data_IF_275197944159
#
_entry.id   IF_275197944159
#
_cell.length_a   1.000
_cell.length_b   1.000
_cell.length_c   1.000
_cell.angle_alpha   90.00
_cell.angle_beta   90.00
_cell.angle_gamma   90.00
#
_symmetry.space_group_name_H-M   'P 1'
#
loop_
_entity.id
_entity.type
_entity.pdbx_description
1 polymer ?
#
# COMPACT_ATOMS: atom_id res chain seq x y z
N UNK A 1 11.18 10.24 -9.47
CA UNK A 1 10.43 10.00 -8.66
C UNK A 1 11.64 9.18 -7.19
N UNK A 2 11.07 9.16 -5.97
CA UNK A 2 11.49 8.21 -5.18
C UNK A 2 11.73 7.47 -5.09
N UNK A 3 12.87 6.13 -5.77
CA UNK A 3 13.33 4.83 -5.40
C UNK A 3 12.87 4.00 -4.18
N UNK A 4 13.69 5.12 -3.00
CA UNK A 4 13.64 4.70 -2.00
C UNK A 4 12.86 5.51 -0.99
N UNK A 5 11.48 4.39 -0.47
CA UNK A 5 10.89 5.17 0.42
C UNK A 5 10.89 4.80 1.96
N UNK A 6 11.23 5.95 2.34
CA UNK A 6 11.34 5.77 4.27
C UNK A 6 10.30 6.23 5.17
N UNK A 7 9.82 5.50 5.86
CA UNK A 7 8.64 5.44 6.33
C UNK A 7 8.49 5.08 7.79
N UNK A 8 7.16 5.26 8.83
CA UNK A 8 6.65 4.91 9.94
C UNK A 8 5.97 3.94 9.29
N UNK A 9 5.63 2.25 10.01
CA UNK A 9 4.91 1.64 9.62
C UNK A 9 4.29 1.32 10.62
N UNK A 10 2.98 0.88 10.05
CA UNK A 10 1.57 -0.12 10.63
C UNK A 10 2.01 -1.55 9.97
N UNK A 11 2.16 -2.06 11.44
CA UNK A 11 2.09 -3.78 11.10
C UNK A 11 0.66 -4.19 10.85
N UNK A 12 0.46 -4.64 10.27
CA UNK A 12 -0.84 -5.89 10.31
C UNK A 12 -0.64 -7.53 10.48
N UNK A 13 -1.72 -8.09 10.89
CA UNK A 13 -1.47 -9.68 10.41
C UNK A 13 -1.79 -10.20 9.27
N UNK A 14 -1.88 -11.57 9.80
CA UNK A 14 -2.58 -12.25 8.54
C UNK A 14 -4.00 -12.30 7.93
N UNK A 15 -4.48 -12.52 6.56
CA UNK A 15 -5.38 -12.40 6.23
C UNK A 15 -6.52 -11.08 6.41
N UNK A 16 -5.78 -10.39 6.08
CA UNK A 16 -6.58 -8.72 6.69
C UNK A 16 -7.01 -8.52 4.84
N UNK A 17 -8.00 -8.81 5.34
CA UNK A 17 -9.58 -8.19 4.11
C UNK A 17 -9.61 -6.92 3.59
N UNK A 18 -9.98 -6.72 2.56
CA UNK A 18 -10.51 -5.51 1.53
C UNK A 18 -11.34 -4.66 2.57
N UNK A 19 -12.32 -5.42 2.79
CA UNK A 19 -13.72 -4.92 3.91
C UNK A 19 -13.02 -4.53 5.44
N UNK A 20 -11.76 -5.17 5.67
CA UNK A 20 -11.23 -4.40 6.86
C UNK A 20 -10.30 -3.05 6.81
N UNK A 21 -9.56 -2.89 4.93
CA UNK A 21 -8.91 -2.05 5.00
C UNK A 21 -10.57 -1.11 4.45
N UNK A 22 -11.31 -1.12 4.46
CA UNK A 22 -12.31 0.20 4.20
C UNK A 22 -13.53 -1.15 4.09
N UNK A 23 -14.47 -0.07 5.43
CA UNK A 23 -16.18 -1.25 5.33
C UNK A 23 -16.72 -0.53 4.18
N UNK A 24 -17.48 -1.82 3.73
CA UNK A 24 -18.64 -1.52 2.47
C UNK A 24 -19.59 -0.21 2.49
N UNK A 25 -20.27 -0.17 4.07
CA UNK A 25 -21.10 1.06 4.41
C UNK A 25 -19.93 2.48 3.33
N UNK A 26 -19.19 2.11 3.43
CA UNK A 26 -18.15 3.33 3.15
C UNK A 26 -18.17 3.90 1.39
N UNK A 27 -18.44 2.56 0.86
CA UNK A 27 -18.33 2.81 -0.86
C UNK A 27 -19.19 3.38 -1.54
N UNK A 28 -19.88 4.29 -0.91
CA UNK A 28 -21.35 5.38 -1.29
C UNK A 28 -20.28 6.63 -1.48
N UNK A 29 -19.23 6.78 -0.96
CA UNK A 29 -17.93 7.96 -1.19
C UNK A 29 -17.65 7.70 -2.94
N UNK A 30 -17.69 6.74 -3.76
CA UNK A 30 -17.21 6.37 -4.57
C UNK A 30 -15.60 6.36 -4.61
N UNK A 31 -14.71 6.57 -5.25
CA UNK A 31 -13.22 6.89 -5.66
C UNK A 31 -12.15 7.50 -5.29
N UNK A 32 -12.77 8.81 -4.24
CA UNK A 32 -12.51 10.15 -4.12
C UNK A 32 -11.29 9.35 -2.86
N UNK A 33 -9.68 9.38 -3.14
CA UNK A 33 -8.82 8.96 -1.51
C UNK A 33 -9.14 9.84 -0.89
N UNK A 34 -9.10 11.51 -0.70
CA UNK A 34 -9.34 12.12 0.26
C UNK A 34 -10.44 11.46 1.15
N UNK A 35 -11.56 11.45 0.70
CA UNK A 35 -12.98 10.62 1.62
C UNK A 35 -12.57 9.75 1.79
N UNK A 36 -12.53 8.34 1.65
CA UNK A 36 -11.88 7.23 1.52
C UNK A 36 -10.97 7.20 2.59
N UNK A 37 -10.37 7.54 2.39
CA UNK A 37 -8.83 8.14 3.33
C UNK A 37 -9.50 8.18 5.13
N UNK A 38 -10.18 9.21 5.27
CA UNK A 38 -10.78 9.24 6.47
C UNK A 38 -11.61 7.96 7.14
N UNK A 39 -11.57 6.73 6.33
CA UNK A 39 -12.37 5.81 7.15
C UNK A 39 -11.15 4.68 6.80
N UNK A 40 -9.85 5.15 6.51
CA UNK A 40 -9.37 3.23 6.05
C UNK A 40 -8.48 2.97 6.97
N UNK A 41 -8.59 1.52 7.11
CA UNK A 41 -7.57 0.72 8.13
C UNK A 41 -8.92 0.35 9.73
N UNK A 42 -10.18 1.22 9.58
CA UNK A 42 -11.21 0.99 10.68
C UNK A 42 -11.00 -0.27 11.17
N UNK A 43 -11.21 -1.04 10.00
CA UNK A 43 -11.73 -3.17 10.73
C UNK A 43 -10.16 -4.05 11.05
N UNK A 44 -8.72 -3.24 10.46
CA UNK A 44 -7.69 -3.78 11.05
C UNK A 44 -6.72 -2.84 11.66
N UNK A 45 -7.33 -1.83 11.84
CA UNK A 45 -6.79 -1.18 13.17
C UNK A 45 -7.88 -1.26 14.32
N UNK A 46 -8.05 -2.02 14.98
CA UNK A 46 -9.02 -1.71 16.10
C UNK A 46 -9.14 -0.19 17.12
N UNK A 47 -8.29 0.23 17.14
CA UNK A 47 -7.88 1.62 18.00
C UNK A 47 -8.73 2.43 16.91
N UNK A 48 -8.81 2.72 15.96
CA UNK A 48 -9.75 3.65 14.60
C UNK A 48 -10.84 3.85 14.37
N UNK A 49 -11.45 2.25 14.96
CA UNK A 49 -12.86 1.76 14.08
C UNK A 49 -13.94 2.63 14.67
N UNK A 50 -14.41 3.01 13.50
CA UNK A 50 -15.24 4.11 13.15
C UNK A 50 -14.64 5.33 13.91
N UNK A 51 -13.31 6.07 13.91
CA UNK A 51 -13.34 7.25 14.17
C UNK A 51 -12.80 7.98 12.93
N UNK A 52 -13.43 9.22 12.13
CA UNK A 52 -12.93 10.07 11.20
C UNK A 52 -11.20 10.25 11.35
N UNK A 53 -10.98 10.14 10.39
CA UNK A 53 -9.22 10.18 9.91
C UNK A 53 -8.42 9.08 11.17
N UNK A 54 -8.95 8.27 11.65
CA UNK A 54 -8.14 8.29 12.84
C UNK A 54 -6.50 7.07 12.37
N UNK A 55 -6.71 6.02 10.99
CA UNK A 55 -5.63 5.64 11.05
C UNK A 55 -4.56 6.61 10.09
N UNK A 56 -4.94 7.71 9.56
CA UNK A 56 -4.66 9.04 8.76
C UNK A 56 -3.99 10.21 10.03
N UNK A 57 -4.25 10.04 11.22
CA UNK A 57 -3.94 10.82 12.32
C UNK A 57 -2.65 10.22 12.74
N UNK A 58 -2.30 8.60 12.91
CA UNK A 58 -1.53 7.92 13.61
C UNK A 58 -0.35 8.26 12.50
N UNK A 59 -0.35 8.96 11.00
CA UNK A 59 0.89 9.56 10.70
C UNK A 59 1.91 8.09 10.28
N UNK A 60 1.06 7.04 9.80
CA UNK A 60 2.24 5.73 9.27
C UNK A 60 2.04 6.03 7.30
N UNK A 61 3.02 5.76 6.99
CA UNK A 61 3.17 5.69 5.69
C UNK A 61 3.41 4.64 4.92
N UNK A 62 3.78 3.69 5.85
CA UNK A 62 3.94 2.13 5.37
C UNK A 62 3.11 1.38 5.90
N UNK A 63 2.00 0.34 5.38
CA UNK A 63 1.64 -0.36 5.37
C UNK A 63 2.13 -2.25 5.24
N UNK A 64 2.47 -3.02 6.52
CA UNK A 64 3.17 -4.25 6.17
C UNK A 64 1.75 -5.28 6.46
N UNK A 65 1.40 -6.27 5.96
CA UNK A 65 0.65 -7.53 5.90
C UNK A 65 1.46 -8.43 5.98
N UNK A 66 0.64 -9.48 6.66
CA UNK A 66 1.21 -10.84 6.83
C UNK A 66 0.76 -11.46 5.41
N UNK A 67 0.32 -12.83 5.62
CA UNK A 67 -0.04 -13.28 4.37
C UNK A 67 -1.71 -13.01 3.90
N UNK A 68 -2.01 -13.20 2.66
CA UNK A 68 -2.73 -12.66 2.18
C UNK A 68 -3.78 -11.22 2.51
N UNK A 69 -2.86 -10.22 2.28
CA UNK A 69 -2.94 -9.38 2.20
C UNK A 69 -4.16 -8.24 1.69
N UNK A 70 -4.95 -8.05 1.67
CA UNK A 70 -6.00 -7.50 1.09
C UNK A 70 -6.57 -8.82 0.36
N UNK A 71 -6.88 -10.31 1.10
CA UNK A 71 -7.75 -10.45 1.04
C UNK A 71 -9.79 -10.46 1.09
N UNK A 72 -10.35 -11.91 0.59
CA UNK A 72 -11.77 -11.69 0.61
C UNK A 72 -12.76 -11.49 -0.24
N UNK A 73 -12.17 -9.81 -0.81
CA UNK A 73 -12.85 -9.07 -1.74
C UNK A 73 -12.88 -9.37 -3.26
N UNK A 74 -13.44 -9.04 -4.30
CA UNK A 74 -13.71 -8.82 -5.69
C UNK A 74 -12.66 -7.90 -6.32
N UNK A 75 -12.11 -7.62 -7.61
CA UNK A 75 -11.37 -6.61 -8.01
C UNK A 75 -12.41 -5.37 -7.49
N UNK A 76 -11.96 -5.05 -6.57
CA UNK A 76 -12.41 -3.11 -6.10
C UNK A 76 -11.24 -2.38 -5.79
N UNK A 77 -11.44 -0.99 -5.86
CA UNK A 77 -10.18 -0.27 -5.96
C UNK A 77 -10.71 0.78 -4.83
N UNK A 78 -11.51 0.89 -4.02
CA UNK A 78 -11.83 0.96 -2.52
C UNK A 78 -10.66 1.01 -1.71
N UNK A 79 -9.81 -0.31 -1.34
CA UNK A 79 -9.19 -0.23 -0.58
C UNK A 79 -7.85 0.48 -1.03
N UNK A 80 -7.24 0.42 -2.03
CA UNK A 80 -6.37 1.17 -2.42
C UNK A 80 -6.59 2.97 -2.31
N UNK A 81 -7.57 2.79 -2.87
CA UNK A 81 -8.39 4.77 -2.82
C UNK A 81 -8.04 5.01 -1.31
N UNK A 82 -8.45 4.00 -0.15
CA UNK A 82 -8.46 4.57 0.99
C UNK A 82 -6.95 4.43 1.73
N UNK A 83 -5.96 3.31 1.23
CA UNK A 83 -4.69 3.80 1.67
C UNK A 83 -4.38 4.83 1.02
N UNK A 84 -4.01 5.19 -0.13
CA UNK A 84 -3.66 6.37 -0.60
C UNK A 84 -4.17 7.36 0.03
N UNK A 85 -5.49 8.04 0.19
CA UNK A 85 -6.27 8.98 1.14
C UNK A 85 -5.41 9.03 2.91
N UNK A 86 -5.00 7.88 3.54
CA UNK A 86 -4.88 7.88 4.83
C UNK A 86 -2.94 8.55 4.74
N UNK A 87 -2.77 8.60 3.51
CA UNK A 87 -1.32 9.06 3.27
C UNK A 87 -0.17 7.81 3.14
N UNK A 88 -0.59 6.40 3.06
CA UNK A 88 0.36 5.54 2.44
C UNK A 88 0.71 5.73 1.05
N UNK A 89 2.07 5.49 1.18
CA UNK A 89 3.53 5.41 0.35
C UNK A 89 3.88 4.10 -0.21
N UNK A 90 3.94 2.57 1.08
CA UNK A 90 4.22 1.95 0.45
C UNK A 90 3.53 0.65 0.82
N UNK A 91 2.81 0.17 0.54
CA UNK A 91 2.96 -2.14 0.74
C UNK A 91 4.12 -2.48 0.57
N UNK A 92 3.74 -3.12 1.80
CA UNK A 92 5.07 -4.71 2.14
C UNK A 92 3.96 -5.49 2.66
N UNK A 93 4.15 -7.18 2.18
CA UNK A 93 3.39 -8.12 2.79
C UNK A 93 4.54 -9.45 2.42
N UNK A 94 3.93 -10.07 3.10
CA UNK A 94 4.60 -11.88 2.99
C UNK A 94 3.55 -12.20 1.94
N UNK A 95 2.48 -11.99 1.41
CA UNK A 95 1.97 -12.13 0.43
C UNK A 95 0.84 -11.35 0.22
N UNK A 96 0.42 -10.89 -1.14
CA UNK A 96 -1.26 -10.72 -1.17
C UNK A 96 -2.30 -11.36 -2.20
N UNK A 97 -3.53 -10.93 -1.91
CA UNK A 97 -4.24 -11.33 -2.89
C UNK A 97 -4.05 -10.91 -4.09
N UNK A 98 -4.38 -11.96 -4.94
CA UNK A 98 -4.04 -11.12 -6.26
C UNK A 98 -4.80 -9.77 -6.89
N UNK A 99 -5.83 -9.74 -6.53
CA UNK A 99 -6.73 -8.54 -6.76
C UNK A 99 -5.83 -7.37 -6.65
N UNK A 100 -5.92 -7.33 -4.87
CA UNK A 100 -4.95 -6.31 -4.26
C UNK A 100 -3.82 -5.77 -4.67
N UNK A 101 -2.85 -6.74 -5.23
CA UNK A 101 -1.60 -6.38 -5.35
C UNK A 101 -1.26 -5.81 -7.13
N UNK A 102 -2.17 -6.54 -7.75
CA UNK A 102 -2.66 -5.49 -9.17
C UNK A 102 -3.42 -4.30 -8.88
N UNK A 103 -4.28 -3.70 -7.83
CA UNK A 103 -5.08 -2.67 -7.63
C UNK A 103 -3.99 -1.48 -7.14
N UNK A 104 -3.21 -2.06 -6.58
CA UNK A 104 -2.04 -1.24 -5.78
C UNK A 104 -1.12 -0.78 -7.21
N UNK A 105 -1.13 -1.88 -7.72
CA UNK A 105 -0.04 -0.92 -8.85
C UNK A 105 -1.06 -0.70 -10.43
N UNK A 106 -1.86 -0.72 -10.59
CA UNK A 106 -2.79 -0.25 -11.45
C UNK A 106 -3.34 1.39 -11.18
N UNK A 107 -3.13 1.79 -9.57
CA UNK A 107 -3.25 3.24 -8.80
C UNK A 107 -2.19 3.65 -8.53
N UNK A 108 -0.95 3.18 -8.52
CA UNK A 108 0.48 3.90 -8.28
C UNK A 108 0.69 3.83 -6.79
N UNK A 109 0.18 3.26 -6.50
CA UNK A 109 0.49 2.52 -5.07
C UNK A 109 1.57 1.68 -5.07
N UNK A 110 2.75 1.46 -4.94
CA UNK A 110 3.71 0.60 -4.79
C UNK A 110 3.75 -0.12 -3.56
N UNK A 111 3.81 -1.49 -4.37
CA UNK A 111 3.91 -2.88 -3.46
C UNK A 111 4.52 -3.74 -3.67
N UNK A 112 5.48 -4.68 -2.58
CA UNK A 112 6.31 -5.47 -2.63
C UNK A 112 6.15 -6.94 -1.95
N UNK A 113 6.69 -8.07 -2.79
CA UNK A 113 6.58 -8.98 -1.83
C UNK A 113 7.30 -8.98 -0.94
N UNK A 114 7.69 -9.76 -0.07
CA UNK A 114 8.74 -9.47 0.85
C UNK A 114 8.49 -10.59 2.33
N UNK A 115 8.74 -11.92 1.93
CA UNK A 115 8.51 -13.00 3.11
C UNK A 115 9.24 -13.23 3.80
N UNK A 116 8.67 -13.22 5.11
CA UNK A 116 9.77 -12.94 6.84
C UNK A 116 9.27 -11.77 6.90
N UNK A 117 9.18 -10.70 6.54
CA UNK A 117 8.92 -9.08 6.77
C UNK A 117 8.29 -9.29 8.22
N UNK A 118 7.28 -9.66 8.03
CA UNK A 118 6.67 -9.79 9.60
C UNK A 118 7.31 -10.19 10.88
N UNK A 119 8.18 -10.87 10.55
CA UNK A 119 9.19 -11.14 12.03
C UNK A 119 10.44 -10.27 12.53
N UNK A 120 10.57 -8.89 11.70
CA UNK A 120 11.92 -8.17 11.28
C UNK A 120 11.29 -7.15 11.56
N UNK A 121 10.48 -6.26 12.11
CA UNK A 121 9.52 -5.25 11.96
C UNK A 121 8.65 -4.99 12.95
N UNK A 122 8.03 -3.97 13.85
CA UNK A 122 6.85 -3.50 14.54
C UNK A 122 6.17 -2.56 14.02
N UNK A 123 4.85 -2.50 14.30
CA UNK A 123 4.12 -0.49 14.74
C UNK A 123 5.42 0.33 14.92
N UNK A 124 5.17 1.02 14.50
CA UNK A 124 5.82 2.17 14.47
C UNK A 124 7.65 2.35 14.64
N UNK A 125 8.19 0.98 13.68
CA UNK A 125 9.24 1.32 13.55
C UNK A 125 9.51 2.37 12.05
N UNK A 126 10.82 2.67 12.24
CA UNK A 126 11.34 3.07 10.70
C UNK A 126 11.97 1.99 9.55
N UNK A 127 10.94 1.51 8.15
CA UNK A 127 11.62 1.13 7.69
C UNK A 127 12.07 2.02 6.37
N UNK A 128 13.54 1.93 6.04
CA UNK A 128 14.00 2.22 4.29
C UNK A 128 14.19 0.95 3.51
N UNK A 129 12.94 0.89 2.44
CA UNK A 129 12.75 0.45 1.39
C UNK A 129 13.51 0.74 -0.15
N UNK A 130 14.07 0.12 -1.01
CA UNK A 130 14.78 0.18 -2.42
C UNK A 130 13.73 -0.63 -3.14
N UNK A 131 13.08 0.22 -3.69
CA UNK A 131 11.54 -0.76 -4.81
C UNK A 131 12.84 -1.00 -6.45
N UNK A 132 14.17 -0.48 -6.42
CA UNK A 132 15.03 -0.85 -7.43
C UNK A 132 15.46 -2.29 -7.10
N UNK A 133 16.32 -2.58 -6.04
CA UNK A 133 16.74 -3.00 -5.35
C UNK A 133 16.13 -4.31 -4.32
N UNK A 134 15.44 -4.09 -4.48
CA UNK A 134 14.46 -5.22 -3.16
C UNK A 134 14.59 -5.25 -1.66
N UNK A 135 16.03 -4.16 -1.66
CA UNK A 135 16.09 -3.98 -0.29
C UNK A 135 15.54 -3.18 0.91
N UNK A 136 15.02 -4.12 2.18
CA UNK A 136 14.44 -3.67 2.98
C UNK A 136 14.75 -3.54 4.00
N UNK A 137 15.36 -2.92 4.98
CA UNK A 137 16.35 -2.35 6.49
C UNK A 137 15.14 -1.54 6.96
N UNK A 138 14.78 -2.06 7.97
CA UNK A 138 14.56 -1.60 9.44
C UNK A 138 15.55 -0.97 10.15
N UNK A 139 15.25 0.59 9.64
CA UNK A 139 16.45 1.37 10.48
C UNK A 139 15.97 2.03 11.85
N UNK A 140 15.19 1.28 12.53
CA UNK A 140 15.40 1.03 13.73
C UNK A 140 15.88 -0.13 14.54
N UNK A 141 15.89 -1.51 14.15
CA UNK A 141 16.71 -2.64 14.74
C UNK A 141 17.84 -2.79 14.42
N UNK A 142 18.09 -2.20 13.05
CA UNK A 142 19.02 -2.75 11.70
C UNK A 142 18.75 -3.75 11.11
N UNK A 143 18.05 -4.73 11.21
CA UNK A 143 17.29 -5.89 10.69
C UNK A 143 17.30 -5.56 9.38
N UNK A 144 17.66 -6.75 8.09
CA UNK A 144 17.90 -6.22 6.64
C UNK A 144 17.10 -7.45 6.32
N UNK A 145 16.21 -7.30 5.25
CA UNK A 145 15.80 -8.28 4.23
C UNK A 145 15.64 -8.04 3.17
N UNK A 146 15.23 -8.77 2.08
CA UNK A 146 15.35 -8.89 0.57
C UNK A 146 14.11 -9.15 0.33
N UNK A 147 12.81 -8.55 -0.55
CA UNK A 147 12.19 -8.49 -1.25
C UNK A 147 12.06 -8.82 -2.40
N UNK A 148 11.48 -8.95 -3.27
CA UNK A 148 11.43 -9.27 -5.02
C UNK A 148 11.30 -7.58 -5.25
N UNK A 149 12.31 -7.21 -6.07
CA UNK A 149 12.41 -6.03 -7.01
C UNK A 149 11.02 -5.20 -7.54
N UNK A 150 10.85 -4.19 -8.00
CA UNK A 150 9.67 -4.18 -9.22
C UNK A 150 10.60 -3.87 -10.28
N UNK A 151 9.94 -4.37 -11.20
CA UNK A 151 9.87 -4.24 -12.89
C UNK A 151 10.24 -2.56 -13.05
N UNK A 152 10.98 -2.41 -13.69
CA UNK A 152 10.89 -0.66 -14.39
C UNK A 152 9.42 -0.60 -15.05
N UNK A 153 8.98 -1.08 -15.55
CA UNK A 153 7.46 -1.03 -15.51
C UNK A 153 6.66 -0.46 -14.98
N UNK A 154 6.89 -1.24 -13.79
CA UNK A 154 5.62 -1.15 -12.58
C UNK A 154 6.61 0.43 -12.00
N UNK A 155 8.17 0.56 -11.89
CA UNK A 155 8.27 1.84 -11.70
C UNK A 155 8.01 2.92 -11.90
N UNK A 156 7.81 2.61 -13.58
CA UNK A 156 6.92 3.40 -14.57
C UNK A 156 5.74 4.03 -13.91
N UNK A 157 4.74 2.87 -13.90
CA UNK A 157 3.12 2.92 -13.52
C UNK A 157 3.30 3.79 -12.13
N UNK A 158 4.01 3.65 -10.87
CA UNK A 158 4.51 3.97 -10.09
C UNK A 158 4.29 6.05 -10.23
N UNK A 159 5.79 6.03 -11.16
CA UNK A 159 5.93 7.22 -11.53
C UNK A 159 4.83 8.57 -12.08
N UNK A 160 3.90 7.65 -12.60
CA UNK A 160 3.15 8.42 -13.24
C UNK A 160 1.68 8.57 -12.53
N UNK A 161 1.68 7.72 -11.29
CA UNK A 161 0.68 8.16 -10.56
C UNK A 161 -0.37 6.65 -11.09
N UNK A 162 -0.19 5.83 -11.35
CA UNK A 162 -0.73 4.63 -12.01
C UNK A 162 -0.89 4.55 -13.41
N UNK A 163 -1.44 3.24 -13.93
CA UNK A 163 -0.91 2.54 -15.25
C UNK A 163 -1.99 3.26 -16.67
N UNK A 164 -3.29 3.93 -15.80
CA UNK A 164 -3.74 4.82 -16.90
C UNK A 164 -3.04 6.07 -17.06
N UNK A 165 -2.86 6.59 -16.03
CA UNK A 165 -1.77 7.48 -16.08
C UNK A 165 -0.88 7.73 -17.39
N UNK A 166 -0.03 6.85 -17.12
CA UNK A 166 1.05 5.87 -17.99
C UNK A 166 1.06 5.99 -19.35
N UNK A 167 -0.24 5.32 -19.94
CA UNK A 167 -0.59 5.50 -21.05
C UNK A 167 -1.34 6.59 -21.61
N UNK A 168 -1.69 7.27 -20.59
CA UNK A 168 -2.04 8.84 -21.23
C UNK A 168 -1.48 9.81 -21.75
N UNK A 169 -0.18 9.85 -21.21
CA UNK A 169 1.42 10.35 -21.04
C UNK A 169 2.28 9.88 -22.47
N UNK A 170 2.18 8.41 -22.41
CA UNK A 170 3.03 7.84 -23.35
C UNK A 170 1.97 7.91 -24.81
N UNK A 171 1.05 8.04 -24.74
CA UNK A 171 0.06 8.14 -26.05
C UNK A 171 0.19 9.81 -26.81
N UNK A 172 0.04 10.88 -25.83
CA UNK A 172 0.59 12.06 -26.08
C UNK A 172 1.96 12.23 -26.46
N UNK A 173 2.80 11.62 -26.37
CA UNK A 173 4.10 11.56 -26.68
C UNK A 173 4.63 11.27 -28.34
N UNK A 174 3.91 9.70 -28.52
CA UNK A 174 3.68 9.81 -29.62
C UNK A 174 2.27 9.51 -30.38
N UNK A 175 1.92 10.75 -30.85
CA UNK A 175 0.48 10.34 -31.73
C UNK A 175 1.03 9.81 -33.21
N UNK A 176 0.08 8.87 -33.09
CA UNK A 176 -0.04 8.06 -34.57
C UNK A 176 0.12 8.63 -35.64
#
# INVERSE_FOLDING_TARGET
>A
MKRIIKGSVYLCGDNVTAYQIIAQNRWGLGLNPEELGKWAMEGACPEVLNVENGFRDKGYSIVIGGEDFGGGGKSIEHPIAALQGAGIELLIADSFSRYSFRNAINRGLPAILCPGITKVVHTGDIIEADLTTGTVRNCTTGAEIQSAPLSDLVLEFVEYGGMLAYYRKKNQQDPA
#
